data_IF_424606023875
#
_entry.id   IF_424606023875
#
_cell.length_a   1.000
_cell.length_b   1.000
_cell.length_c   1.000
_cell.angle_alpha   90.00
_cell.angle_beta   90.00
_cell.angle_gamma   90.00
#
_symmetry.space_group_name_H-M   'P 1'
#
loop_
_entity.id
_entity.type
_entity.pdbx_description
1 polymer ?
#
# COMPACT_ATOMS: atom_id res chain seq x y z
N UNK A 1 0.43 -5.27 -4.72
CA UNK A 1 0.82 -4.57 -3.15
C UNK A 1 1.16 -4.96 -1.98
N UNK A 2 0.74 -6.79 -1.83
CA UNK A 2 0.82 -7.11 -0.86
C UNK A 2 2.23 -7.46 -0.49
N UNK A 3 3.20 -7.79 -2.15
CA UNK A 3 4.51 -8.12 -1.53
C UNK A 3 5.35 -6.57 -1.21
N UNK A 4 5.16 -5.26 -1.75
CA UNK A 4 5.47 -4.27 -1.66
C UNK A 4 5.30 -4.15 -0.04
N UNK A 5 4.41 -4.90 1.04
CA UNK A 5 4.31 -4.80 2.62
C UNK A 5 5.39 -5.44 3.13
N UNK A 6 6.03 -5.71 2.28
CA UNK A 6 7.72 -6.86 3.31
C UNK A 6 8.68 -5.80 2.73
N UNK A 7 9.19 -5.05 4.25
CA UNK A 7 10.13 -4.03 4.00
C UNK A 7 11.34 -4.66 3.44
N UNK A 8 12.08 -6.45 3.63
CA UNK A 8 13.10 -6.70 2.77
C UNK A 8 12.77 -6.66 1.36
N UNK A 9 11.89 -7.20 1.02
CA UNK A 9 11.36 -7.34 -0.34
C UNK A 9 11.34 -6.26 -0.82
N UNK A 10 10.78 -4.67 -0.60
CA UNK A 10 10.51 -3.48 -1.36
C UNK A 10 12.06 -2.91 -1.03
N UNK A 11 12.87 -2.92 -0.35
CA UNK A 11 14.47 -2.19 0.31
C UNK A 11 15.52 -3.23 -1.06
N UNK A 12 14.89 -4.55 -1.17
CA UNK A 12 15.77 -5.34 -2.14
C UNK A 12 15.41 -4.91 -3.94
N UNK A 13 14.09 -4.89 -4.00
CA UNK A 13 13.68 -4.83 -5.74
C UNK A 13 13.68 -3.51 -6.10
N UNK A 14 13.79 -2.31 -4.88
CA UNK A 14 14.01 -0.94 -5.18
C UNK A 14 15.57 -0.54 -5.05
N UNK A 15 16.60 -1.44 -5.09
CA UNK A 15 17.68 -0.99 -5.33
C UNK A 15 18.52 -1.47 -6.88
N UNK A 16 19.10 0.20 -7.06
CA UNK A 16 19.70 0.07 -8.41
C UNK A 16 20.75 -0.87 -8.63
N UNK A 17 21.78 -0.85 -7.78
CA UNK A 17 22.66 -1.59 -7.38
C UNK A 17 22.86 -2.04 -6.13
N UNK A 18 23.35 -3.16 -6.23
CA UNK A 18 23.89 -3.71 -5.01
C UNK A 18 25.19 -4.80 -5.19
N UNK A 19 25.94 -4.38 -3.62
CA UNK A 19 27.18 -5.02 -3.67
C UNK A 19 26.86 -6.57 -2.80
N UNK A 20 27.52 -7.49 -2.99
CA UNK A 20 27.03 -8.38 -2.30
C UNK A 20 28.71 -9.46 -2.55
N UNK A 21 28.89 -10.09 -1.74
CA UNK A 21 29.97 -11.09 -0.80
C UNK A 21 29.79 -12.13 -0.85
N UNK A 22 29.96 -13.18 -1.88
CA UNK A 22 29.85 -14.67 -1.71
C UNK A 22 30.75 -15.08 -2.15
N UNK A 23 30.95 -16.49 -1.92
CA UNK A 23 31.72 -17.65 -3.10
C UNK A 23 32.99 -18.40 -1.36
N UNK A 24 33.41 -19.47 -2.50
CA UNK A 24 34.54 -19.90 -1.42
C UNK A 24 36.02 -19.62 -2.16
N UNK A 25 36.94 -18.89 -2.32
CA UNK A 25 37.30 -17.76 -1.27
C UNK A 25 35.74 -16.83 -2.00
N UNK A 26 35.04 -16.02 -0.80
CA UNK A 26 34.56 -14.86 -0.77
C UNK A 26 35.18 -13.90 -1.49
N UNK A 27 34.20 -13.36 -2.31
CA UNK A 27 35.01 -11.93 -3.37
C UNK A 27 33.58 -10.86 -3.35
N UNK A 28 33.73 -9.91 -3.58
CA UNK A 28 32.66 -8.79 -4.06
C UNK A 28 31.96 -8.95 -5.33
N UNK A 29 31.18 -8.59 -5.29
CA UNK A 29 30.22 -8.67 -6.63
C UNK A 29 29.27 -7.78 -7.03
N UNK A 30 29.01 -6.85 -7.91
CA UNK A 30 28.05 -5.87 -7.79
C UNK A 30 27.27 -6.39 -9.35
N UNK A 31 25.80 -6.83 -8.51
CA UNK A 31 24.97 -6.54 -8.82
C UNK A 31 24.28 -5.89 -9.66
N UNK A 32 24.07 -5.26 -11.11
CA UNK A 32 22.71 -4.36 -11.38
C UNK A 32 21.06 -4.51 -11.75
N UNK A 33 20.35 -3.85 -10.91
CA UNK A 33 19.21 -4.06 -11.03
C UNK A 33 18.20 -4.41 -12.59
N UNK A 34 18.17 -5.01 -13.32
CA UNK A 34 17.05 -4.54 -14.56
C UNK A 34 16.32 -3.35 -14.78
N UNK A 35 15.56 -3.38 -13.63
CA UNK A 35 14.59 -2.16 -13.62
C UNK A 35 14.58 -0.54 -13.79
N UNK A 36 15.22 -0.68 -15.24
CA UNK A 36 15.87 1.05 -15.73
C UNK A 36 15.20 2.37 -14.96
N UNK A 37 13.61 2.43 -14.65
CA UNK A 37 13.11 3.10 -14.02
C UNK A 37 13.80 3.38 -12.88
N UNK A 38 13.73 2.64 -12.01
CA UNK A 38 14.73 2.98 -10.81
C UNK A 38 15.32 4.09 -10.92
N UNK A 39 16.16 4.45 -11.85
CA UNK A 39 17.23 5.42 -12.05
C UNK A 39 16.40 6.42 -13.10
N UNK A 40 15.49 6.19 -13.70
CA UNK A 40 14.98 6.87 -14.97
C UNK A 40 13.73 7.83 -14.81
N UNK A 41 12.80 7.11 -13.46
CA UNK A 41 11.61 8.02 -13.14
C UNK A 41 11.79 7.92 -11.92
N UNK A 42 11.38 9.67 -11.43
CA UNK A 42 11.45 9.90 -9.91
C UNK A 42 10.45 8.99 -9.53
N UNK A 43 10.62 8.49 -8.10
CA UNK A 43 9.55 7.95 -7.26
C UNK A 43 9.57 6.63 -7.43
N UNK A 44 10.27 5.92 -8.42
CA UNK A 44 10.00 4.65 -8.57
C UNK A 44 10.86 3.86 -7.40
N UNK A 45 10.13 2.64 -7.12
CA UNK A 45 10.39 1.95 -6.38
C UNK A 45 10.84 0.18 -6.25
N UNK A 46 10.68 -0.04 -7.03
CA UNK A 46 10.15 -1.47 -7.73
C UNK A 46 9.74 -1.75 -9.23
N UNK A 47 9.59 -2.87 -9.72
CA UNK A 47 9.56 -3.87 -8.64
C UNK A 47 10.12 -5.51 -9.51
N UNK A 48 9.54 -5.88 -10.40
CA UNK A 48 10.32 -6.94 -11.46
C UNK A 48 9.93 -7.04 -13.20
N UNK A 49 10.89 -6.89 -13.41
CA UNK A 49 11.26 -7.13 -14.67
C UNK A 49 11.14 -8.53 -15.32
N UNK A 50 10.42 -9.08 -16.69
CA UNK A 50 9.95 -10.52 -16.97
C UNK A 50 10.46 -10.21 -18.54
N UNK A 51 11.15 -10.98 -19.54
CA UNK A 51 11.29 -11.60 -20.67
C UNK A 51 11.47 -12.94 -21.12
N UNK A 52 10.51 -13.32 -21.76
CA UNK A 52 10.74 -15.02 -22.66
C UNK A 52 10.23 -14.31 -24.48
N UNK A 53 10.88 -15.34 -24.69
CA UNK A 53 10.59 -15.32 -26.25
C UNK A 53 8.91 -15.32 -26.41
N UNK A 54 8.51 -16.28 -25.63
CA UNK A 54 6.65 -16.44 -25.79
C UNK A 54 6.20 -14.76 -24.85
N UNK A 55 6.32 -14.53 -24.30
CA UNK A 55 5.52 -13.76 -23.32
C UNK A 55 6.18 -12.24 -23.47
N UNK A 56 7.37 -11.88 -24.23
CA UNK A 56 7.22 -10.71 -24.81
C UNK A 56 8.05 -10.05 -22.88
N UNK A 57 8.29 -8.74 -23.11
CA UNK A 57 8.42 -7.82 -22.21
C UNK A 57 7.74 -7.67 -21.28
N UNK A 58 7.79 -8.10 -20.30
CA UNK A 58 6.73 -7.71 -19.05
C UNK A 58 7.11 -6.91 -18.15
N UNK A 59 6.50 -5.69 -16.90
CA UNK A 59 6.59 -5.41 -16.45
C UNK A 59 6.08 -4.85 -15.41
N UNK A 60 7.04 -5.35 -13.75
CA UNK A 60 5.35 -4.46 -12.85
C UNK A 60 6.71 -3.24 -12.02
N UNK A 61 6.28 -2.24 -12.20
CA UNK A 61 6.83 -1.15 -11.20
C UNK A 61 5.73 -1.08 -10.47
N UNK A 62 6.42 -0.18 -9.24
CA UNK A 62 5.25 0.59 -8.48
C UNK A 62 6.47 2.07 -8.19
N UNK A 63 5.66 3.12 -8.00
CA UNK A 63 5.97 4.56 -8.32
C UNK A 63 5.26 4.93 -7.38
N UNK A 64 6.00 5.69 -6.27
CA UNK A 64 5.61 6.37 -4.88
C UNK A 64 5.52 8.19 -4.78
N UNK A 65 4.89 8.83 -4.41
CA UNK A 65 4.93 10.29 -4.60
C UNK A 65 4.13 10.91 -3.71
N UNK A 66 4.22 11.82 -2.78
CA UNK A 66 3.35 12.32 -1.95
C UNK A 66 2.17 11.35 -0.79
N UNK A 67 2.92 10.41 -0.56
CA UNK A 67 2.52 9.37 0.12
C UNK A 67 1.52 8.29 -0.61
N UNK A 68 1.30 8.36 -1.93
CA UNK A 68 0.24 7.22 -3.06
C UNK A 68 1.41 6.78 -3.51
N UNK A 69 0.87 5.68 -3.54
CA UNK A 69 1.77 4.45 -4.00
C UNK A 69 0.44 4.08 -5.80
N UNK A 70 1.05 4.11 -6.71
CA UNK A 70 0.68 3.56 -8.10
C UNK A 70 1.47 2.33 -8.52
N UNK A 71 0.94 0.99 -8.89
CA UNK A 71 1.22 0.00 -9.18
C UNK A 71 0.69 -0.22 -10.83
N UNK A 72 1.72 -0.26 -11.81
CA UNK A 72 1.47 -0.53 -13.30
C UNK A 72 2.26 -2.00 -13.16
N UNK A 73 1.64 -2.69 -14.23
CA UNK A 73 1.70 -3.52 -14.96
C UNK A 73 1.43 -3.87 -16.45
N UNK A 74 2.56 -3.96 -16.72
CA UNK A 74 2.06 -4.40 -18.64
C UNK A 74 2.83 -5.82 -18.71
N UNK A 75 2.01 -6.47 -19.86
CA UNK A 75 2.53 -7.78 -20.57
C UNK A 75 2.46 -8.12 -21.78
N UNK A 76 3.65 -8.61 -22.26
CA UNK A 76 3.82 -8.36 -23.79
C UNK A 76 4.14 -6.74 -24.44
N UNK A 77 4.82 -5.82 -23.91
CA UNK A 77 4.80 -4.33 -24.18
C UNK A 77 6.59 -4.15 -24.19
N UNK A 78 6.51 -3.72 -26.04
CA UNK A 78 8.46 -4.01 -26.00
C UNK A 78 8.82 -2.33 -25.23
N UNK A 79 7.53 -1.63 -24.93
CA UNK A 79 7.57 0.11 -24.87
C UNK A 79 7.51 0.50 -23.54
N UNK A 80 7.40 -0.69 -22.61
CA UNK A 80 7.13 -0.83 -21.19
C UNK A 80 7.85 0.06 -20.44
N UNK A 81 8.76 0.25 -20.52
CA UNK A 81 9.32 1.82 -19.80
C UNK A 81 8.95 3.29 -20.31
N UNK A 82 8.22 3.73 -21.34
CA UNK A 82 8.12 4.45 -21.58
C UNK A 82 6.89 4.83 -21.41
N UNK A 83 5.81 3.84 -21.60
CA UNK A 83 4.48 3.50 -20.76
C UNK A 83 4.36 3.52 -19.41
N UNK A 84 5.01 2.95 -18.87
CA UNK A 84 5.25 2.95 -17.46
C UNK A 84 5.17 4.47 -16.92
N UNK A 85 6.00 5.00 -17.45
CA UNK A 85 6.68 6.54 -16.96
C UNK A 85 5.49 7.29 -17.81
N UNK A 86 4.82 7.19 -18.73
CA UNK A 86 3.75 8.60 -19.37
C UNK A 86 2.39 7.83 -17.97
N UNK A 87 2.12 6.61 -17.84
CA UNK A 87 1.28 6.72 -17.25
C UNK A 87 1.51 7.06 -15.75
N UNK A 88 2.62 7.35 -15.34
CA UNK A 88 3.13 7.54 -13.72
C UNK A 88 2.80 9.55 -14.09
N UNK A 89 3.39 10.01 -15.18
CA UNK A 89 3.09 11.38 -15.31
C UNK A 89 1.87 12.12 -15.55
N UNK A 90 0.87 10.79 -16.21
CA UNK A 90 -0.38 11.21 -16.14
C UNK A 90 -1.04 11.24 -15.49
N UNK A 91 -1.33 10.04 -14.28
CA UNK A 91 -1.73 9.68 -13.09
C UNK A 91 -2.04 10.42 -11.95
N UNK A 92 -0.31 10.94 -11.62
CA UNK A 92 -0.06 11.17 -10.36
C UNK A 92 -0.60 12.81 -10.29
N UNK A 93 -1.18 13.71 -11.10
CA UNK A 93 -1.10 14.61 -11.00
C UNK A 93 -2.78 14.87 -10.93
N UNK A 94 -3.73 13.98 -11.37
CA UNK A 94 -4.95 13.49 -11.27
C UNK A 94 -5.57 13.04 -10.08
N UNK A 95 -4.01 12.60 -9.35
CA UNK A 95 -4.67 11.29 -8.06
C UNK A 95 -4.19 12.52 -7.02
N UNK A 96 -5.68 11.91 -6.25
CA UNK A 96 -6.25 12.83 -4.89
C UNK A 96 -5.93 12.36 -3.81
N UNK A 97 -6.09 12.77 -3.11
CA UNK A 97 -6.07 12.04 -1.41
C UNK A 97 -6.87 12.33 -0.94
N UNK A 98 -8.02 11.11 -0.41
CA UNK A 98 -9.25 11.39 0.01
C UNK A 98 -9.16 10.89 1.70
N UNK A 99 -9.48 11.56 2.62
CA UNK A 99 -9.66 10.99 4.17
C UNK A 99 -11.51 10.68 4.24
N UNK A 100 -11.51 9.53 4.76
CA UNK A 100 -13.06 8.88 5.46
C UNK A 100 -13.45 9.63 6.37
N UNK A 101 -14.54 10.23 6.40
CA UNK A 101 -15.11 10.77 7.29
C UNK A 101 -15.42 9.52 8.75
N UNK A 102 -14.72 9.51 10.06
CA UNK A 102 -14.76 8.07 10.61
C UNK A 102 -15.75 9.28 11.93
N UNK A 103 -17.21 8.16 12.40
CA UNK A 103 -17.84 8.88 13.25
C UNK A 103 -17.08 9.31 14.68
N UNK A 104 -16.96 9.97 15.40
CA UNK A 104 -16.32 10.60 16.49
C UNK A 104 -16.31 9.53 17.94
N UNK A 105 -17.65 8.60 17.89
CA UNK A 105 -17.13 7.94 18.62
C UNK A 105 -18.40 7.08 18.38
N UNK A 106 -18.13 5.40 18.53
CA UNK A 106 -19.29 3.91 18.81
C UNK A 106 -18.99 3.78 20.32
N UNK A 107 -20.56 3.86 20.48
CA UNK A 107 -21.07 3.71 21.94
C UNK A 107 -21.63 1.35 21.88
N UNK A 108 -20.60 1.24 22.63
CA UNK A 108 -20.87 -0.25 22.88
C UNK A 108 -21.43 -0.78 24.65
N UNK A 109 -22.47 -1.47 24.62
CA UNK A 109 -22.68 -2.30 25.94
C UNK A 109 -21.60 -2.66 26.80
N UNK A 110 -21.76 -2.31 28.13
CA UNK A 110 -21.21 -2.84 28.84
C UNK A 110 -21.88 -4.01 29.91
N UNK A 111 -21.25 -5.58 30.29
CA UNK A 111 -22.12 -5.90 31.23
C UNK A 111 -21.03 -6.36 32.40
N UNK A 112 -21.94 -6.27 33.60
CA UNK A 112 -21.46 -6.80 34.81
C UNK A 112 -20.74 -4.77 35.16
N UNK A 113 -21.00 -3.82 34.35
CA UNK A 113 -19.94 -2.80 35.35
C UNK A 113 -21.30 -1.52 35.73
N UNK A 114 -20.67 -0.62 36.12
CA UNK A 114 -21.21 0.33 36.55
C UNK A 114 -21.69 1.30 35.96
N UNK A 115 -21.45 1.47 34.49
CA UNK A 115 -22.27 1.52 33.39
C UNK A 115 -22.55 0.72 32.54
N UNK A 116 -23.77 1.62 31.57
CA UNK A 116 -24.54 0.49 30.59
C UNK A 116 -23.55 0.20 29.35
N UNK A 117 -22.79 1.44 28.85
CA UNK A 117 -21.88 1.56 27.89
C UNK A 117 -20.83 1.94 27.93
N UNK A 118 -19.78 1.77 27.42
CA UNK A 118 -18.59 2.65 26.59
C UNK A 118 -18.15 3.10 25.54
N UNK A 119 -17.57 4.17 25.33
CA UNK A 119 -17.03 5.19 24.03
C UNK A 119 -15.97 4.68 23.22
N UNK A 120 -15.85 4.43 22.52
CA UNK A 120 -15.19 3.62 21.24
C UNK A 120 -14.73 4.94 20.32
N UNK A 121 -13.64 5.52 20.10
CA UNK A 121 -12.73 5.89 19.57
C UNK A 121 -11.94 5.37 18.07
N UNK A 122 -11.92 5.99 16.97
CA UNK A 122 -10.66 5.70 15.78
C UNK A 122 -9.84 5.93 16.47
N UNK A 123 -8.85 5.28 16.16
CA UNK A 123 -7.38 5.73 16.15
C UNK A 123 -6.61 6.32 15.49
N UNK A 124 -6.64 5.89 14.04
CA UNK A 124 -6.63 6.02 12.90
C UNK A 124 -7.46 6.62 11.88
N UNK A 125 -6.87 7.12 10.51
CA UNK A 125 -7.86 7.81 9.52
C UNK A 125 -7.43 6.46 8.83
N UNK A 126 -8.41 6.86 7.95
CA UNK A 126 -8.44 5.79 6.86
C UNK A 126 -8.17 7.15 5.41
N UNK A 127 -7.52 6.57 4.77
CA UNK A 127 -7.25 7.77 3.54
C UNK A 127 -6.85 6.60 2.14
N UNK A 128 -7.48 6.88 1.20
CA UNK A 128 -7.28 6.47 0.05
C UNK A 128 -7.28 7.57 -1.37
N UNK A 129 -6.57 7.04 -2.47
CA UNK A 129 -6.28 7.66 -3.59
C UNK A 129 -7.16 7.34 -4.34
N UNK A 130 -7.73 8.31 -5.13
CA UNK A 130 -9.02 8.65 -6.60
C UNK A 130 -8.65 9.20 -7.13
N UNK A 131 -8.76 8.69 -8.60
CA UNK A 131 -8.85 9.68 -9.68
C UNK A 131 -10.29 10.43 -9.92
N UNK A 132 -11.29 10.39 -9.32
CA UNK A 132 -12.40 10.48 -9.27
C UNK A 132 -12.79 11.45 -8.01
N UNK A 133 -13.89 12.66 -8.01
CA UNK A 133 -14.28 13.41 -7.10
C UNK A 133 -14.50 12.38 -5.68
N UNK A 134 -14.14 13.53 -4.86
CA UNK A 134 -14.38 12.59 -3.38
C UNK A 134 -15.97 11.59 -3.20
N UNK A 135 -15.76 10.70 -3.09
CA UNK A 135 -17.21 9.81 -2.74
C UNK A 135 -16.81 9.23 -1.07
N UNK A 136 -18.17 9.49 -0.51
CA UNK A 136 -18.58 9.17 0.74
C UNK A 136 -18.46 7.81 0.62
N UNK A 137 -17.79 6.89 1.19
CA UNK A 137 -17.64 5.13 1.63
C UNK A 137 -18.05 5.08 2.65
N UNK A 138 -19.37 3.97 2.15
CA UNK A 138 -19.92 3.28 3.47
C UNK A 138 -18.83 2.37 4.52
N UNK A 139 -19.11 3.07 5.48
CA UNK A 139 -18.35 2.51 6.55
C UNK A 139 -18.67 0.89 7.51
N UNK A 140 -18.58 0.31 7.31
CA UNK A 140 -18.77 -0.85 8.52
C UNK A 140 -17.99 -1.12 9.74
N UNK A 141 -18.90 -1.35 10.65
CA UNK A 141 -18.13 -1.22 12.18
C UNK A 141 -18.33 -2.36 12.43
N UNK A 142 -16.75 -3.54 12.41
CA UNK A 142 -16.89 -4.70 13.48
C UNK A 142 -16.15 -4.31 14.71
N UNK A 143 -17.25 -4.79 15.39
CA UNK A 143 -17.25 -4.77 16.99
C UNK A 143 -17.79 -5.85 17.44
N UNK A 144 -17.06 -6.23 18.78
CA UNK A 144 -18.40 -7.17 19.74
C UNK A 144 -19.71 -6.68 19.84
N UNK A 145 -20.63 -6.99 20.08
CA UNK A 145 -21.86 -7.07 20.24
C UNK A 145 -21.79 -6.26 21.43
N UNK A 146 -21.38 -6.67 22.32
CA UNK A 146 -21.00 -6.19 24.20
C UNK A 146 -19.53 -6.72 24.77
N UNK A 147 -19.07 -5.70 26.38
CA UNK A 147 -17.61 -5.79 26.72
C UNK A 147 -18.49 -6.26 27.93
N UNK A 148 -17.88 -7.52 28.58
CA UNK A 148 -17.35 -7.50 30.03
C UNK A 148 -16.37 -6.42 30.65
N UNK A 149 -17.25 -5.95 32.10
CA UNK A 149 -16.12 -5.16 32.83
C UNK A 149 -15.58 -6.14 33.76
N UNK A 150 -14.43 -5.42 34.11
CA UNK A 150 -13.79 -4.31 33.69
C UNK A 150 -13.36 -4.31 32.80
N UNK A 151 -13.77 -3.15 31.68
CA UNK A 151 -13.12 -2.71 30.44
C UNK A 151 -11.68 -1.97 30.37
N UNK A 152 -10.77 -2.16 30.11
CA UNK A 152 -9.31 -1.49 30.10
C UNK A 152 -9.08 0.05 29.29
N UNK A 153 -9.31 0.84 29.75
CA UNK A 153 -8.80 2.16 29.05
C UNK A 153 -7.57 1.83 28.08
N UNK A 154 -7.75 2.27 26.17
CA UNK A 154 -6.81 1.72 25.51
C UNK A 154 -6.87 0.07 24.41
N UNK A 155 -8.35 -0.69 25.37
CA UNK A 155 -8.38 -1.91 25.08
C UNK A 155 -8.53 -1.76 23.22
N UNK A 156 -7.92 -2.66 22.60
CA UNK A 156 -8.56 -2.83 21.19
C UNK A 156 -10.14 -3.55 21.66
N UNK A 157 -11.17 -3.14 20.75
CA UNK A 157 -11.96 -3.84 20.87
C UNK A 157 -12.67 -3.90 19.44
N UNK A 158 -12.35 -2.97 17.92
CA UNK A 158 -12.66 -3.91 16.90
C UNK A 158 -12.03 -2.98 15.39
N UNK A 159 -12.85 -2.80 14.41
CA UNK A 159 -12.11 -2.09 13.35
C UNK A 159 -13.27 -1.50 12.63
N UNK A 160 -12.62 -0.63 11.91
CA UNK A 160 -14.08 -0.07 10.65
C UNK A 160 -13.38 -0.81 9.24
N UNK A 161 -14.15 -0.57 8.71
CA UNK A 161 -13.70 -0.84 7.13
C UNK A 161 -14.27 -0.46 6.27
N UNK A 162 -13.81 0.88 5.22
CA UNK A 162 -14.63 1.54 4.22
C UNK A 162 -14.32 0.76 2.90
N UNK A 163 -15.14 0.22 2.27
CA UNK A 163 -15.30 -0.10 1.14
C UNK A 163 -15.82 0.58 0.05
N UNK A 164 -15.03 0.28 -1.08
CA UNK A 164 -15.83 1.13 -2.49
C UNK A 164 -16.13 -0.33 -3.45
N UNK A 165 -17.20 -0.46 -4.21
CA UNK A 165 -17.30 -0.59 -4.92
C UNK A 165 -17.10 -0.96 -6.62
N UNK A 166 -16.49 -1.57 -6.76
CA UNK A 166 -15.74 -1.94 -7.97
C UNK A 166 -14.47 -1.98 -8.15
#
# INVERSE_FOLDING_TARGET
>A
ATALQNPDFREICGQATAKVTFGNPPYDRWLKNSNKLLTQCEGVIGVKTGFTDEAGRCLVSACQRDDMTLICVTLNDPNDWQTHTQLYDTLFPRLHKQTVALPETISIPVVGGTADTVLLQATDSITYGTLQEAVDLPLTVHTKPFLFAPVPANQYSGFLVAERDG
#
